data_IF_808243066602
#
_entry.id   IF_808243066602
#
_cell.length_a   1.000
_cell.length_b   1.000
_cell.length_c   1.000
_cell.angle_alpha   90.00
_cell.angle_beta   90.00
_cell.angle_gamma   90.00
#
_symmetry.space_group_name_H-M   'P 1'
#
loop_
_entity.id
_entity.type
_entity.pdbx_description
1 polymer ?
#
# COMPACT_ATOMS: atom_id res chain seq x y z
N UNK A 1 0.04 -12.85 -4.27
CA UNK A 1 0.60 -12.85 -3.17
C UNK A 1 -0.04 -13.76 -2.17
N UNK A 2 0.91 -14.87 -1.09
CA UNK A 2 0.08 -15.15 0.34
C UNK A 2 -0.03 -14.01 1.38
N UNK A 3 -0.87 -14.03 2.11
CA UNK A 3 -1.36 -13.34 3.28
C UNK A 3 -0.44 -12.72 3.86
N UNK A 4 0.68 -13.94 4.45
CA UNK A 4 1.80 -13.57 5.24
C UNK A 4 2.93 -12.42 4.30
N UNK A 5 3.13 -12.87 2.91
CA UNK A 5 3.95 -11.84 1.96
C UNK A 5 3.15 -10.66 2.18
N UNK A 6 2.13 -10.26 2.17
CA UNK A 6 1.47 -9.37 1.97
C UNK A 6 1.31 -8.36 3.52
N UNK A 7 1.24 -9.03 4.42
CA UNK A 7 1.43 -8.47 5.82
C UNK A 7 3.02 -8.30 6.20
N UNK A 8 4.13 -8.78 5.99
CA UNK A 8 5.58 -9.09 5.51
C UNK A 8 5.89 -7.19 4.90
N UNK A 9 5.01 -7.32 3.50
CA UNK A 9 5.40 -6.25 2.53
C UNK A 9 4.54 -5.01 3.59
N UNK A 10 3.61 -5.21 3.90
CA UNK A 10 2.53 -3.61 4.70
C UNK A 10 3.76 -3.14 6.00
N UNK A 11 4.18 -4.09 6.38
CA UNK A 11 5.15 -4.02 7.84
C UNK A 11 6.13 -2.93 7.44
N UNK A 12 7.15 -3.85 6.23
CA UNK A 12 8.37 -2.93 5.26
C UNK A 12 7.93 -1.67 5.14
N UNK A 13 6.59 -1.05 4.36
CA UNK A 13 6.52 -0.25 3.95
C UNK A 13 6.40 1.01 5.20
N UNK A 14 5.54 0.15 6.49
CA UNK A 14 5.38 1.09 7.75
C UNK A 14 6.45 1.43 8.10
N UNK A 15 7.40 0.75 8.42
CA UNK A 15 9.20 1.07 8.72
C UNK A 15 9.66 1.91 7.35
N UNK A 16 9.69 2.26 6.52
CA UNK A 16 10.05 2.90 5.58
C UNK A 16 9.51 4.67 5.93
N UNK A 17 7.92 3.96 5.88
CA UNK A 17 7.47 4.89 6.77
C UNK A 17 7.19 6.01 7.64
N UNK A 18 7.75 5.12 8.73
CA UNK A 18 8.75 6.37 9.87
C UNK A 18 9.52 7.20 9.54
N UNK A 19 10.37 7.04 8.71
CA UNK A 19 11.26 8.95 7.85
C UNK A 19 10.15 9.52 6.83
N UNK A 20 9.00 8.91 7.31
CA UNK A 20 7.95 9.96 6.26
C UNK A 20 8.05 8.81 4.73
N UNK A 21 6.99 9.92 3.98
CA UNK A 21 7.35 9.29 2.47
C UNK A 21 6.82 10.53 1.44
N UNK A 22 7.58 10.95 0.50
CA UNK A 22 7.57 12.15 0.36
C UNK A 22 7.28 11.76 -1.21
N UNK A 23 6.18 12.17 -1.68
CA UNK A 23 5.38 11.37 -3.03
C UNK A 23 5.62 12.62 -4.19
N UNK A 24 6.73 13.61 -3.74
CA UNK A 24 7.22 14.62 -4.64
C UNK A 24 7.53 14.21 -6.38
N UNK A 25 8.19 14.44 -7.12
CA UNK A 25 8.52 13.68 -7.65
C UNK A 25 10.00 13.99 -7.98
N UNK A 26 11.06 12.79 -8.46
CA UNK A 26 12.26 12.50 -8.14
C UNK A 26 12.46 11.59 -6.60
N UNK A 27 11.85 11.36 -6.26
CA UNK A 27 11.88 10.28 -4.92
C UNK A 27 11.79 8.91 -5.77
N UNK A 28 12.47 7.90 -4.71
CA UNK A 28 11.94 6.77 -5.56
C UNK A 28 12.47 5.92 -4.24
N UNK A 29 11.79 4.68 -3.86
CA UNK A 29 11.68 3.78 -2.83
C UNK A 29 12.22 2.44 -3.44
N UNK A 30 12.36 1.54 -3.01
CA UNK A 30 12.76 0.47 -2.53
C UNK A 30 11.80 -0.44 -1.47
N UNK A 31 11.87 -1.62 -1.62
CA UNK A 31 11.33 -2.56 -0.70
C UNK A 31 11.51 -4.21 -1.58
N UNK A 32 12.08 -4.98 -0.24
CA UNK A 32 13.32 -5.60 -0.34
C UNK A 32 12.10 -7.24 -0.36
N UNK A 33 11.12 -6.72 0.17
CA UNK A 33 9.87 -7.54 -0.15
C UNK A 33 9.14 -8.09 -1.85
N UNK A 34 9.80 -7.00 -2.49
CA UNK A 34 9.38 -6.59 -4.06
C UNK A 34 11.10 -6.25 -5.02
N UNK A 35 11.69 -7.47 -4.76
CA UNK A 35 12.80 -7.06 -5.02
C UNK A 35 13.18 -6.34 -6.98
N UNK A 36 14.07 -5.99 -7.58
CA UNK A 36 14.38 -4.87 -8.50
C UNK A 36 12.90 -4.10 -8.70
N UNK A 37 11.98 -3.85 -8.04
CA UNK A 37 11.10 -2.26 -8.62
C UNK A 37 11.56 -1.38 -7.47
N UNK A 38 11.26 -0.40 -8.47
CA UNK A 38 11.39 0.92 -8.17
C UNK A 38 10.07 1.84 -7.97
N UNK A 39 9.73 2.15 -6.64
CA UNK A 39 8.68 2.45 -6.53
C UNK A 39 8.44 4.61 -6.48
N UNK A 40 7.84 4.98 -7.10
CA UNK A 40 7.46 6.92 -6.97
C UNK A 40 6.99 6.53 -5.27
N UNK A 41 6.87 7.48 -4.85
CA UNK A 41 5.94 7.65 -3.51
C UNK A 41 4.81 7.53 -3.56
N UNK A 42 3.42 8.43 -4.90
CA UNK A 42 2.62 7.68 -4.54
C UNK A 42 2.11 6.44 -4.69
N UNK A 43 3.13 5.62 -5.81
CA UNK A 43 2.84 4.48 -6.19
C UNK A 43 3.36 3.65 -4.74
N UNK A 44 4.05 3.89 -3.91
CA UNK A 44 4.31 3.33 -2.33
C UNK A 44 3.50 3.51 -1.28
N UNK A 45 2.86 5.10 -1.27
CA UNK A 45 1.74 4.66 -0.86
C UNK A 45 0.15 4.13 -0.83
N UNK A 46 0.16 4.19 -2.43
CA UNK A 46 -0.74 2.83 -2.57
C UNK A 46 -0.63 1.58 -2.48
N UNK A 47 0.32 1.10 -2.22
CA UNK A 47 0.79 -0.08 -1.67
C UNK A 47 0.71 -0.26 -0.35
N UNK A 48 0.95 0.68 0.50
CA UNK A 48 0.77 0.70 1.71
C UNK A 48 -0.59 0.61 2.35
N UNK A 49 -1.42 1.34 1.42
CA UNK A 49 -2.72 1.12 1.99
C UNK A 49 -3.33 -0.17 1.43
N UNK A 50 -3.12 -0.66 0.57
CA UNK A 50 -3.78 -1.81 0.08
C UNK A 50 -2.85 -2.88 0.67
N UNK A 51 -1.92 -3.05 1.44
CA UNK A 51 -1.15 -4.27 1.76
C UNK A 51 -2.02 -3.87 2.57
N UNK A 52 -2.30 -2.83 3.84
CA UNK A 52 -2.53 -2.89 5.53
C UNK A 52 -4.28 -3.13 5.45
N UNK A 53 -4.98 -2.50 3.99
CA UNK A 53 -6.36 -3.22 3.98
C UNK A 53 -6.44 -4.76 4.02
N UNK A 54 -5.46 -5.26 3.15
CA UNK A 54 -5.35 -6.57 3.15
C UNK A 54 -5.14 -7.47 3.63
N UNK A 55 -4.47 -7.10 4.66
CA UNK A 55 -2.98 -7.67 5.96
C UNK A 55 -3.86 -7.55 7.55
N UNK A 56 -4.22 -6.29 7.66
CA UNK A 56 -4.58 -5.57 8.72
C UNK A 56 -5.38 -4.15 8.81
N UNK A 57 -6.74 -5.03 8.21
CA UNK A 57 -7.70 -4.39 8.18
C UNK A 57 -8.43 -3.27 8.97
N UNK A 58 -8.51 -3.70 10.34
CA UNK A 58 -8.75 -2.96 12.02
C UNK A 58 -7.62 -1.98 11.92
N UNK A 59 -6.75 -1.72 11.40
CA UNK A 59 -5.80 -0.91 11.64
C UNK A 59 -5.71 0.74 10.63
N UNK A 60 -6.75 0.13 9.46
CA UNK A 60 -6.36 1.09 8.34
C UNK A 60 -6.68 2.94 8.63
N UNK A 61 -7.48 2.73 9.46
CA UNK A 61 -8.06 3.51 9.82
C UNK A 61 -7.19 4.74 10.22
N UNK A 62 -6.15 4.33 11.21
CA UNK A 62 -5.06 4.77 12.13
C UNK A 62 -4.00 5.13 10.90
N UNK A 63 -3.58 4.92 9.82
CA UNK A 63 -3.18 5.20 8.77
C UNK A 63 -3.29 6.30 8.16
N UNK A 64 -4.47 7.23 8.34
CA UNK A 64 -5.07 8.51 7.96
C UNK A 64 -5.26 8.85 6.68
N UNK A 65 -4.87 7.55 5.50
CA UNK A 65 -4.80 8.08 4.46
C UNK A 65 -5.75 7.85 3.48
N UNK A 66 -6.56 8.82 2.64
CA UNK A 66 -7.73 8.72 2.15
C UNK A 66 -7.53 8.63 1.04
N UNK A 67 -7.59 6.82 1.00
CA UNK A 67 -7.31 5.93 0.00
C UNK A 67 -8.82 4.87 -0.41
N UNK A 68 -9.91 5.49 0.40
CA UNK A 68 -11.28 4.65 0.58
C UNK A 68 -12.06 4.55 -0.88
N UNK A 69 -11.94 5.87 -1.31
CA UNK A 69 -13.10 5.86 -2.61
C UNK A 69 -11.95 5.70 -3.66
N UNK A 70 -11.05 5.92 -3.59
CA UNK A 70 -10.04 5.30 -5.16
C UNK A 70 -9.59 3.35 -5.10
N UNK A 71 -9.91 3.44 -3.60
CA UNK A 71 -9.79 1.66 -3.51
C UNK A 71 -10.85 0.96 -3.87
N UNK A 72 -12.02 1.64 -3.21
CA UNK A 72 -13.32 1.13 -3.77
C UNK A 72 -13.63 1.16 -5.12
N UNK A 73 -13.44 2.28 -5.96
CA UNK A 73 -13.36 2.60 -6.92
C UNK A 73 -12.42 1.27 -8.15
N UNK A 74 -11.14 1.07 -7.60
CA UNK A 74 -10.93 -0.05 -7.79
C UNK A 74 -11.02 -1.80 -7.94
N UNK A 75 -11.71 -1.55 -6.52
CA UNK A 75 -12.36 -2.96 -6.81
C UNK A 75 -13.79 -2.75 -7.75
N UNK A 76 -14.36 -2.01 -7.70
CA UNK A 76 -15.44 -1.76 -9.21
C UNK A 76 -14.66 -1.94 -10.55
N UNK A 77 -13.84 -1.51 -10.92
CA UNK A 77 -13.02 -1.80 -12.14
C UNK A 77 -12.35 -3.39 -12.44
N UNK A 78 -12.24 -3.75 -11.34
CA UNK A 78 -11.01 -5.13 -11.39
C UNK A 78 -12.63 -5.96 -10.97
N UNK A 79 -13.89 -6.12 -10.59
CA UNK A 79 -14.51 -7.36 -10.71
C UNK A 79 -14.80 -7.89 -8.59
N UNK A 80 -14.19 -6.77 -7.71
CA UNK A 80 -14.83 -6.84 -6.54
C UNK A 80 -15.84 -6.58 -6.25
N UNK A 81 -17.06 -5.85 -6.61
CA UNK A 81 -18.17 -5.73 -7.15
C UNK A 81 -19.02 -6.74 -7.01
N UNK A 82 -19.38 -8.15 -5.88
CA UNK A 82 -20.73 -8.93 -6.75
C UNK A 82 -20.71 -9.71 -7.48
N UNK A 83 -19.72 -11.15 -6.75
CA UNK A 83 -20.60 -12.27 -7.17
C UNK A 83 -21.09 -12.85 -5.91
#
# INVERSE_FOLDING_TARGET
MSKDKIKQLAFEIAMIGTGGINPAPGNTYHVRSIPGKEFSGYHLLAYYYVSWKLAVPEMLADLRLPFDEEYKLAEMMHGGGTK
#
